data_IF_998352769853
#
_entry.id   IF_998352769853
#
_cell.length_a   1.000
_cell.length_b   1.000
_cell.length_c   1.000
_cell.angle_alpha   90.00
_cell.angle_beta   90.00
_cell.angle_gamma   90.00
#
_symmetry.space_group_name_H-M   'P 1'
#
loop_
_entity.id
_entity.type
_entity.pdbx_description
1 polymer ?
#
# COMPACT_ATOMS: atom_id res chain seq x y z
N UNK A 1 44.99 1.87 -43.55
CA UNK A 1 45.60 0.86 -44.90
C UNK A 1 46.82 1.76 -45.27
N UNK A 2 47.78 1.67 -44.96
CA UNK A 2 49.44 2.46 -45.72
C UNK A 2 50.38 1.08 -45.75
N UNK A 3 51.03 0.60 -46.77
CA UNK A 3 51.35 -0.67 -47.37
C UNK A 3 52.93 -0.48 -48.06
N UNK A 4 53.49 -0.15 -46.97
CA UNK A 4 55.39 -0.14 -47.57
C UNK A 4 55.60 -1.36 -47.83
N UNK A 5 56.12 -1.94 -48.64
CA UNK A 5 56.89 -2.94 -49.15
C UNK A 5 58.00 -3.63 -48.67
N UNK A 6 58.42 -5.10 -48.58
CA UNK A 6 59.81 -5.56 -48.72
C UNK A 6 60.15 -5.22 -49.64
N UNK A 7 61.46 -4.89 -49.73
CA UNK A 7 62.50 -5.40 -50.62
C UNK A 7 63.95 -5.82 -49.81
N UNK A 8 64.16 -7.03 -50.78
CA UNK A 8 64.80 -8.09 -50.50
C UNK A 8 66.46 -7.57 -50.44
N UNK A 9 67.45 -9.06 -49.81
CA UNK A 9 68.58 -9.29 -49.92
C UNK A 9 70.11 -8.51 -50.44
N UNK A 10 71.41 -8.45 -49.90
CA UNK A 10 72.29 -7.88 -49.84
C UNK A 10 73.11 -9.02 -49.59
N UNK A 11 74.00 -10.09 -49.53
CA UNK A 11 75.04 -11.34 -49.18
C UNK A 11 76.28 -10.20 -48.92
N UNK A 12 77.37 -10.49 -47.76
CA UNK A 12 78.94 -10.79 -47.93
C UNK A 12 79.05 -11.40 -46.66
N UNK A 13 80.35 -12.16 -46.49
CA UNK A 13 80.72 -12.12 -45.33
C UNK A 13 81.55 -11.25 -45.07
N UNK A 14 81.97 -11.09 -43.94
CA UNK A 14 83.14 -10.96 -42.89
C UNK A 14 83.32 -11.73 -42.06
N UNK A 15 84.11 -12.58 -41.48
CA UNK A 15 84.52 -13.52 -40.86
C UNK A 15 86.07 -12.85 -40.26
N UNK A 16 85.67 -11.47 -39.16
CA UNK A 16 87.03 -11.38 -38.45
C UNK A 16 86.92 -11.80 -36.48
N UNK A 17 87.74 -13.11 -36.69
CA UNK A 17 88.13 -13.56 -35.86
C UNK A 17 89.28 -12.63 -35.15
N UNK A 18 88.91 -11.59 -34.69
CA UNK A 18 89.93 -10.59 -33.58
C UNK A 18 90.23 -11.24 -32.49
N UNK A 19 90.95 -11.86 -31.70
CA UNK A 19 91.70 -12.01 -30.39
C UNK A 19 91.09 -10.87 -29.35
N UNK A 20 89.81 -11.48 -28.28
CA UNK A 20 89.96 -10.44 -27.35
C UNK A 20 90.60 -11.02 -26.13
N UNK A 21 91.52 -10.09 -25.66
CA UNK A 21 92.60 -10.29 -24.77
C UNK A 21 92.03 -9.69 -23.53
N UNK A 22 90.34 -10.31 -23.22
CA UNK A 22 90.28 -10.38 -22.05
C UNK A 22 90.55 -10.65 -20.83
N UNK A 23 90.58 -10.16 -19.58
CA UNK A 23 91.71 -10.68 -18.69
C UNK A 23 90.41 -11.01 -18.01
N UNK A 24 90.64 -12.69 -17.13
CA UNK A 24 89.97 -12.92 -15.84
C UNK A 24 89.29 -12.21 -15.28
N UNK A 25 89.77 -10.99 -14.73
CA UNK A 25 89.26 -9.68 -13.83
C UNK A 25 88.08 -9.23 -14.67
N UNK A 26 88.27 -8.85 -15.72
CA UNK A 26 87.22 -8.26 -16.78
C UNK A 26 86.10 -9.17 -16.65
N UNK A 27 86.27 -10.42 -16.70
CA UNK A 27 85.25 -11.72 -16.85
C UNK A 27 84.49 -11.29 -15.47
N UNK A 28 84.86 -11.28 -14.54
CA UNK A 28 85.03 -11.25 -12.94
C UNK A 28 83.65 -9.85 -12.69
N UNK A 29 84.64 -9.53 -13.19
CA UNK A 29 83.95 -7.43 -12.77
C UNK A 29 82.45 -7.90 -13.23
N UNK A 30 82.02 -7.95 -15.43
CA UNK A 30 80.97 -8.39 -15.84
C UNK A 30 79.91 -8.89 -14.96
N UNK A 31 80.34 -10.42 -14.56
CA UNK A 31 79.35 -11.29 -13.80
C UNK A 31 79.19 -10.55 -12.33
N UNK A 32 80.31 -9.77 -12.03
CA UNK A 32 79.40 -9.43 -11.09
C UNK A 32 78.41 -8.28 -11.22
N UNK A 33 78.81 -7.41 -12.25
CA UNK A 33 77.73 -5.95 -12.82
C UNK A 33 76.87 -7.16 -13.21
N UNK A 34 75.97 -8.03 -13.57
CA UNK A 34 75.01 -8.54 -13.91
C UNK A 34 74.17 -9.23 -12.50
N UNK A 35 75.10 -9.89 -11.54
CA UNK A 35 74.56 -10.31 -10.08
C UNK A 35 73.80 -9.22 -9.60
N UNK A 36 74.61 -7.88 -9.71
CA UNK A 36 74.12 -7.17 -8.51
C UNK A 36 72.88 -6.35 -9.46
N UNK A 37 73.09 -5.55 -11.03
CA UNK A 37 72.08 -5.42 -11.79
C UNK A 37 70.61 -6.35 -11.63
N UNK A 38 71.01 -7.77 -11.48
CA UNK A 38 69.75 -8.68 -11.35
C UNK A 38 69.35 -8.65 -10.19
N UNK A 39 70.32 -8.21 -8.82
CA UNK A 39 69.54 -8.18 -7.45
C UNK A 39 68.99 -6.24 -7.52
N UNK A 40 69.36 -5.70 -7.86
CA UNK A 40 68.62 -4.17 -8.22
C UNK A 40 67.34 -4.82 -8.88
N UNK A 41 67.85 -5.25 -9.75
CA UNK A 41 66.33 -5.25 -10.00
C UNK A 41 64.64 -6.00 -9.98
N UNK A 42 65.70 -7.46 -8.89
CA UNK A 42 64.73 -8.04 -8.16
C UNK A 42 63.98 -7.33 -7.29
N UNK A 43 64.82 -6.01 -6.41
CA UNK A 43 64.57 -5.28 -5.34
C UNK A 43 63.30 -3.91 -6.26
N UNK A 44 63.79 -3.48 -7.70
CA UNK A 44 62.73 -3.29 -8.16
C UNK A 44 61.55 -3.51 -8.24
N UNK A 45 61.40 -4.69 -8.92
CA UNK A 45 59.97 -5.49 -9.02
C UNK A 45 59.61 -5.72 -7.39
N UNK A 46 59.78 -6.13 -6.97
CA UNK A 46 59.54 -6.52 -5.38
C UNK A 46 58.77 -4.72 -4.21
N UNK A 47 59.76 -3.95 -5.03
CA UNK A 47 59.22 -2.73 -4.67
C UNK A 47 57.47 -2.46 -5.31
N UNK A 48 57.46 -2.43 -6.75
CA UNK A 48 56.92 -2.23 -7.84
C UNK A 48 55.42 -3.04 -7.21
N UNK A 49 55.81 -4.26 -6.72
CA UNK A 49 54.63 -5.33 -6.56
C UNK A 49 54.32 -4.93 -5.07
N UNK A 50 54.84 -4.27 -4.37
CA UNK A 50 54.23 -3.82 -2.91
C UNK A 50 53.48 -2.33 -3.28
N UNK A 51 54.02 -1.34 -3.85
CA UNK A 51 53.21 0.24 -4.57
C UNK A 51 52.09 -0.60 -5.32
N UNK A 52 51.98 -1.07 -6.09
CA UNK A 52 50.70 -1.83 -6.94
C UNK A 52 49.61 -2.35 -5.93
N UNK A 53 50.28 -3.45 -4.70
CA UNK A 53 49.00 -3.69 -4.05
C UNK A 53 48.63 -2.91 -2.88
N UNK A 54 49.34 -2.12 -2.43
CA UNK A 54 48.44 -0.71 -1.84
C UNK A 54 47.99 0.25 -2.66
N UNK A 55 47.88 0.83 -3.31
CA UNK A 55 47.13 1.04 -4.56
C UNK A 55 46.02 0.50 -4.98
N UNK A 56 46.15 -0.78 -5.08
CA UNK A 56 45.03 -1.57 -5.21
C UNK A 56 43.84 -1.65 -3.61
N UNK A 57 44.67 -2.21 -2.77
CA UNK A 57 43.72 -2.00 -1.63
C UNK A 57 42.93 -0.51 -1.52
N UNK A 58 44.26 0.28 -2.15
CA UNK A 58 43.38 2.01 -1.49
C UNK A 58 42.52 2.04 -2.61
N UNK A 59 42.20 2.05 -3.75
CA UNK A 59 41.29 1.91 -4.87
C UNK A 59 40.05 0.64 -4.38
N UNK A 60 40.71 -0.40 -3.54
CA UNK A 60 39.40 -0.68 -3.40
C UNK A 60 38.09 -0.39 -1.81
N UNK A 61 38.82 0.59 -1.44
CA UNK A 61 37.85 0.80 0.29
C UNK A 61 37.62 2.01 -0.20
N UNK A 62 37.74 2.95 -1.16
CA UNK A 62 36.73 3.99 -1.36
C UNK A 62 35.29 3.69 -1.94
N UNK A 63 35.09 2.55 -2.76
CA UNK A 63 34.21 1.89 -3.58
C UNK A 63 33.59 0.88 -2.31
N UNK A 64 33.95 0.53 -1.57
CA UNK A 64 33.87 -0.17 -0.09
C UNK A 64 32.89 0.35 0.45
N UNK A 65 33.60 1.46 1.03
CA UNK A 65 33.12 2.81 1.27
C UNK A 65 31.75 2.95 1.16
N UNK A 66 31.77 3.58 -0.21
CA UNK A 66 30.39 4.23 -0.85
C UNK A 66 29.36 3.25 -1.01
N UNK A 67 29.50 1.87 -1.35
CA UNK A 67 28.62 0.81 -1.21
C UNK A 67 28.20 0.89 0.05
N UNK A 68 28.85 1.15 1.12
CA UNK A 68 28.33 0.78 2.60
C UNK A 68 27.50 1.93 3.03
N UNK A 69 27.98 3.27 2.36
CA UNK A 69 27.08 4.33 2.53
C UNK A 69 25.67 4.44 2.16
N UNK A 70 25.97 4.39 0.67
CA UNK A 70 24.50 4.33 -0.07
C UNK A 70 23.46 2.70 0.54
N UNK A 71 24.20 1.69 0.58
CA UNK A 71 23.12 0.76 0.94
C UNK A 71 22.37 1.08 2.47
N UNK A 72 23.41 1.86 3.65
CA UNK A 72 22.89 2.39 4.66
C UNK A 72 21.81 3.40 4.67
N UNK A 73 22.18 4.61 3.91
CA UNK A 73 21.13 5.25 3.09
C UNK A 73 19.87 4.78 2.78
N UNK A 74 20.21 3.95 1.89
CA UNK A 74 18.46 3.16 1.47
C UNK A 74 18.07 2.34 2.17
N UNK A 75 18.11 2.13 3.56
CA UNK A 75 17.55 1.36 4.08
C UNK A 75 17.22 2.43 5.23
N UNK A 76 18.07 3.32 5.60
CA UNK A 76 17.13 4.53 6.40
C UNK A 76 15.98 5.14 5.88
N UNK A 77 16.38 5.43 4.49
CA UNK A 77 15.18 5.97 3.85
C UNK A 77 13.85 5.08 3.63
N UNK A 78 13.66 3.59 3.08
CA UNK A 78 12.95 2.63 3.31
C UNK A 78 12.48 2.61 4.59
N UNK A 79 13.47 2.93 6.12
CA UNK A 79 12.88 2.76 7.63
C UNK A 79 12.10 3.61 7.77
N UNK A 80 12.03 5.14 6.87
CA UNK A 80 11.06 6.51 7.30
C UNK A 80 9.83 6.11 6.38
N UNK A 81 9.81 5.89 5.03
CA UNK A 81 8.92 5.21 4.82
C UNK A 81 8.19 4.54 4.98
N UNK A 82 8.78 3.38 5.11
CA UNK A 82 7.41 2.49 6.44
C UNK A 82 6.95 2.83 7.51
N UNK A 83 8.07 3.89 8.18
CA UNK A 83 6.70 4.25 9.27
C UNK A 83 6.04 5.26 9.05
N UNK A 84 6.15 6.18 7.97
CA UNK A 84 4.89 7.21 7.85
C UNK A 84 4.16 6.55 6.85
N UNK A 85 3.51 5.41 6.20
CA UNK A 85 3.10 4.54 5.93
C UNK A 85 2.10 3.76 6.98
N UNK A 86 3.55 3.49 7.64
CA UNK A 86 2.21 3.02 9.29
C UNK A 86 1.68 3.66 9.87
N UNK A 87 1.97 5.38 9.79
CA UNK A 87 1.46 5.91 10.33
C UNK A 87 0.04 6.79 10.11
N UNK A 88 0.24 6.65 8.99
CA UNK A 88 -0.71 7.24 7.59
C UNK A 88 -2.46 5.82 7.68
N UNK A 89 -1.55 4.33 7.83
CA UNK A 89 -2.73 3.35 7.83
C UNK A 89 -3.14 3.14 9.38
N UNK A 90 -2.66 3.63 9.97
CA UNK A 90 -3.05 3.80 11.81
C UNK A 90 -4.18 4.71 11.72
N UNK A 91 -3.93 5.98 11.44
CA UNK A 91 -4.59 6.83 11.47
C UNK A 91 -6.05 6.79 10.72
N UNK A 92 -5.96 5.98 9.27
CA UNK A 92 -6.86 5.72 8.21
C UNK A 92 -7.95 4.44 8.88
N UNK A 93 -7.14 3.61 9.99
CA UNK A 93 -7.91 2.64 10.80
C UNK A 93 -8.48 3.25 11.99
N UNK A 94 -8.11 4.26 12.40
CA UNK A 94 -8.66 4.77 13.39
C UNK A 94 -10.13 5.48 13.20
N UNK A 95 -9.92 6.30 11.69
CA UNK A 95 -11.06 7.39 11.07
C UNK A 95 -12.28 6.14 10.61
N UNK A 96 -11.80 5.23 10.16
CA UNK A 96 -12.46 4.22 9.70
C UNK A 96 -13.49 3.64 11.20
N UNK A 97 -12.71 3.34 12.22
CA UNK A 97 -13.36 2.67 13.33
C UNK A 97 -14.56 3.83 14.08
N UNK A 98 -13.94 4.98 13.90
CA UNK A 98 -15.21 6.09 14.35
C UNK A 98 -15.96 6.41 13.60
N UNK A 99 -15.78 6.33 12.35
CA UNK A 99 -16.99 6.61 11.06
C UNK A 99 -17.84 5.19 11.24
N UNK A 100 -17.64 4.20 11.52
CA UNK A 100 -18.29 2.95 11.81
C UNK A 100 -19.25 2.99 12.89
N UNK A 101 -18.32 3.32 14.16
CA UNK A 101 -19.34 3.75 15.52
C UNK A 101 -19.82 4.85 15.32
N UNK A 102 -19.80 6.03 14.57
CA UNK A 102 -21.01 6.73 14.55
C UNK A 102 -22.45 6.45 13.78
N UNK A 103 -21.71 5.78 12.40
CA UNK A 103 -22.91 5.00 11.48
C UNK A 103 -23.50 4.13 12.65
N UNK A 104 -23.15 2.97 13.33
CA UNK A 104 -23.81 2.54 14.05
C UNK A 104 -24.90 3.01 15.41
N UNK A 105 -24.33 4.31 16.16
CA UNK A 105 -24.66 4.79 16.46
C UNK A 105 -26.34 5.55 15.79
N UNK A 106 -26.22 6.45 15.07
CA UNK A 106 -26.81 7.20 14.02
C UNK A 106 -27.98 5.80 13.86
N UNK A 107 -27.69 4.57 13.34
CA UNK A 107 -28.55 3.53 12.88
C UNK A 107 -29.60 3.64 14.40
N UNK A 108 -29.18 3.06 15.52
CA UNK A 108 -29.71 2.63 16.34
C UNK A 108 -30.51 3.60 17.26
N UNK A 109 -29.76 5.01 17.26
CA UNK A 109 -31.37 6.20 17.43
C UNK A 109 -32.57 5.92 16.63
N UNK A 110 -31.91 5.48 15.11
CA UNK A 110 -32.94 6.07 14.34
C UNK A 110 -34.07 4.52 14.87
N UNK A 111 -33.85 3.36 14.86
CA UNK A 111 -34.00 2.34 14.99
C UNK A 111 -34.97 2.66 16.45
N UNK A 112 -34.56 2.60 17.29
CA UNK A 112 -35.26 3.40 18.67
C UNK A 112 -36.15 4.17 18.72
N UNK A 113 -36.43 5.51 17.90
CA UNK A 113 -36.82 6.28 17.53
C UNK A 113 -38.06 5.83 16.62
N UNK A 114 -37.65 4.72 15.35
CA UNK A 114 -38.91 4.35 14.90
C UNK A 114 -39.75 3.36 15.76
N UNK A 115 -39.08 2.58 16.15
CA UNK A 115 -39.65 1.48 17.50
C UNK A 115 -40.67 2.58 18.10
N UNK A 116 -40.52 3.87 18.41
CA UNK A 116 -41.03 4.36 19.29
C UNK A 116 -42.75 4.78 19.03
N UNK A 117 -42.12 5.28 16.94
CA UNK A 117 -43.01 5.83 16.26
C UNK A 117 -43.94 4.63 15.95
N UNK A 118 -43.41 3.09 16.28
CA UNK A 118 -44.21 2.07 15.74
C UNK A 118 -45.52 1.66 16.76
N UNK A 119 -45.18 1.84 17.77
CA UNK A 119 -45.62 1.67 19.25
C UNK A 119 -47.36 2.37 19.12
N UNK A 120 -46.61 3.64 18.81
CA UNK A 120 -47.62 4.79 18.89
C UNK A 120 -48.93 4.57 17.86
N UNK A 121 -48.36 4.30 17.00
CA UNK A 121 -49.25 4.29 15.56
C UNK A 121 -50.13 3.15 15.82
N UNK A 122 -49.56 2.01 16.68
CA UNK A 122 -49.93 0.66 17.12
C UNK A 122 -51.44 1.05 17.63
N UNK A 123 -51.25 1.78 18.76
CA UNK A 123 -52.20 2.25 19.40
C UNK A 123 -52.76 3.23 19.11
N UNK A 124 -52.54 4.01 18.25
CA UNK A 124 -53.92 4.94 17.07
C UNK A 124 -54.80 3.64 16.34
N UNK A 125 -54.31 2.90 15.26
CA UNK A 125 -54.70 1.72 14.80
C UNK A 125 -55.89 1.16 15.68
N UNK A 126 -55.02 0.58 16.99
CA UNK A 126 -56.41 -0.15 18.05
C UNK A 126 -57.21 1.29 18.93
N UNK A 127 -57.49 2.18 18.60
CA UNK A 127 -58.10 3.26 18.97
C UNK A 127 -58.78 3.36 17.55
N UNK A 128 -58.77 3.25 16.22
CA UNK A 128 -59.71 3.56 15.40
C UNK A 128 -60.19 2.34 14.90
N UNK A 129 -59.86 0.82 15.25
CA UNK A 129 -60.12 -0.22 15.23
C UNK A 129 -61.81 -0.19 16.33
N UNK A 130 -61.97 0.12 17.47
CA UNK A 130 -62.74 0.44 18.33
C UNK A 130 -63.54 1.67 18.07
N UNK A 131 -63.20 2.49 17.53
CA UNK A 131 -64.45 3.39 16.96
C UNK A 131 -65.13 3.10 15.43
N UNK A 132 -64.47 2.13 14.43
CA UNK A 132 -65.22 1.64 13.96
C UNK A 132 -65.93 0.82 14.21
N UNK A 133 -65.85 -0.51 15.12
CA UNK A 133 -66.49 -0.86 15.93
C UNK A 133 -67.61 -0.92 16.41
N UNK A 134 -67.94 0.33 17.28
CA UNK A 134 -68.82 1.09 17.89
C UNK A 134 -69.72 2.08 16.65
N UNK A 135 -68.95 2.14 15.92
CA UNK A 135 -70.14 2.43 13.98
C UNK A 135 -70.84 1.48 14.04
N UNK A 136 -69.75 0.50 13.62
CA UNK A 136 -70.80 -0.75 13.08
C UNK A 136 -71.81 -1.25 13.85
N UNK A 137 -71.70 -1.25 15.40
CA UNK A 137 -72.67 -1.66 16.22
C UNK A 137 -74.09 -0.68 16.31
N UNK A 138 -73.66 0.72 15.97
CA UNK A 138 -74.43 1.75 16.02
C UNK A 138 -75.38 1.78 14.45
N UNK A 139 -74.89 0.99 13.12
CA UNK A 139 -75.20 0.93 12.38
C UNK A 139 -76.24 -0.73 12.26
N UNK A 140 -75.81 -1.48 13.31
CA UNK A 140 -76.58 -2.51 13.43
C UNK A 140 -77.77 -2.22 14.19
N UNK A 141 -78.15 -1.45 15.24
CA UNK A 141 -79.44 -0.90 16.01
C UNK A 141 -79.52 -0.31 14.86
N UNK A 142 -79.56 0.87 14.31
CA UNK A 142 -80.37 1.42 13.71
C UNK A 142 -81.11 0.59 12.53
N UNK A 143 -80.52 -0.71 11.76
CA UNK A 143 -81.05 -1.22 11.35
C UNK A 143 -82.05 -2.15 11.62
N UNK A 144 -81.73 -3.01 13.25
CA UNK A 144 -82.59 -3.73 13.99
C UNK A 144 -84.12 -2.68 14.14
N UNK A 145 -83.83 -1.38 14.46
CA UNK A 145 -85.30 -0.02 14.73
C UNK A 145 -85.82 0.07 13.51
N UNK A 146 -85.20 -0.38 12.43
CA UNK A 146 -85.87 0.04 11.04
C UNK A 146 -85.87 2.06 10.91
N UNK A 147 -85.24 2.57 11.41
CA UNK A 147 -84.78 3.67 11.58
C UNK A 147 -84.09 4.34 10.34
N UNK A 148 -84.75 4.63 8.90
CA UNK A 148 -83.97 4.95 8.06
C UNK A 148 -82.95 6.21 7.73
N UNK A 149 -83.70 7.44 8.50
CA UNK A 149 -82.43 8.76 9.01
C UNK A 149 -81.38 7.87 9.40
N UNK A 150 -81.37 7.19 10.44
CA UNK A 150 -79.83 6.34 11.46
C UNK A 150 -79.52 6.00 10.37
N UNK A 151 -80.09 5.07 9.61
CA UNK A 151 -79.16 3.91 8.99
C UNK A 151 -78.14 5.01 8.20
N UNK A 152 -78.48 6.02 7.30
CA UNK A 152 -77.83 6.35 6.51
C UNK A 152 -76.75 7.33 6.90
N UNK A 153 -76.75 8.25 8.45
CA UNK A 153 -75.85 8.95 9.44
C UNK A 153 -74.61 7.44 9.67
N UNK A 154 -75.48 6.54 10.20
CA UNK A 154 -74.81 5.31 10.69
C UNK A 154 -73.65 4.86 9.76
N UNK A 155 -74.35 4.44 8.00
CA UNK A 155 -73.66 4.41 7.14
C UNK A 155 -71.85 5.09 6.76
N UNK A 156 -72.63 6.25 6.79
CA UNK A 156 -72.07 7.33 6.64
C UNK A 156 -70.45 7.67 7.84
N UNK A 157 -70.61 7.49 9.11
CA UNK A 157 -70.21 6.89 9.88
C UNK A 157 -68.91 6.06 10.25
N UNK A 158 -69.80 4.71 9.67
CA UNK A 158 -68.95 3.49 9.54
C UNK A 158 -67.64 3.49 8.05
N UNK A 159 -68.24 4.69 7.25
CA UNK A 159 -67.61 4.36 6.13
C UNK A 159 -66.04 5.51 6.19
N UNK A 160 -66.34 6.81 7.09
CA UNK A 160 -65.35 7.50 7.76
C UNK A 160 -64.37 7.33 8.37
N UNK A 161 -65.18 6.13 9.72
CA UNK A 161 -64.16 5.28 10.56
C UNK A 161 -63.21 4.36 10.10
N UNK A 162 -63.78 3.96 8.89
CA UNK A 162 -63.13 2.64 8.03
C UNK A 162 -61.97 3.11 6.99
N UNK A 163 -62.05 4.38 6.64
CA UNK A 163 -60.67 5.41 5.99
C UNK A 163 -60.40 5.70 7.21
N UNK A 164 -60.36 5.39 8.56
CA UNK A 164 -59.16 6.26 9.50
C UNK A 164 -58.79 5.12 10.02
N UNK A 165 -59.10 3.62 10.06
CA UNK A 165 -58.43 2.13 10.31
C UNK A 165 -57.33 2.50 8.89
N UNK A 166 -58.13 2.57 7.77
CA UNK A 166 -56.90 2.42 6.48
C UNK A 166 -55.80 3.41 6.09
N UNK A 167 -55.63 4.58 7.27
CA UNK A 167 -54.97 5.69 7.21
C UNK A 167 -53.69 5.60 7.90
N UNK A 168 -54.39 4.38 9.28
CA UNK A 168 -53.73 4.04 10.70
C UNK A 168 -52.91 2.65 10.33
N UNK A 169 -53.42 2.11 9.42
CA UNK A 169 -53.04 0.90 8.83
C UNK A 169 -52.15 0.67 8.23
N UNK A 170 -51.77 1.99 6.97
CA UNK A 170 -50.53 2.67 6.24
C UNK A 170 -49.82 2.93 7.15
N UNK A 171 -49.67 3.68 7.70
CA UNK A 171 -48.94 3.96 8.56
C UNK A 171 -47.73 2.84 9.08
N UNK A 172 -48.85 2.22 10.32
CA UNK A 172 -47.91 1.07 10.90
C UNK A 172 -47.20 0.28 9.69
N UNK A 173 -47.59 0.11 8.73
CA UNK A 173 -46.66 -0.42 7.65
C UNK A 173 -45.45 0.32 7.03
N UNK A 174 -45.66 1.41 7.27
CA UNK A 174 -44.60 2.71 6.57
C UNK A 174 -43.28 2.26 7.59
N UNK A 175 -43.98 2.66 9.11
CA UNK A 175 -43.06 2.44 10.15
C UNK A 175 -42.38 1.17 10.66
N UNK A 176 -43.08 -0.24 10.08
CA UNK A 176 -42.71 -1.56 9.95
C UNK A 176 -41.64 -1.69 8.75
N UNK A 177 -41.23 -0.87 7.49
CA UNK A 177 -40.83 -0.72 6.82
C UNK A 177 -39.43 -0.41 7.07
N UNK A 178 -39.59 0.88 7.73
CA UNK A 178 -38.61 1.44 8.02
C UNK A 178 -37.43 0.88 9.12
N UNK A 179 -38.08 0.37 9.65
CA UNK A 179 -37.79 -0.45 11.20
C UNK A 179 -36.85 -1.84 10.54
N UNK A 180 -36.92 -1.96 9.23
CA UNK A 180 -36.42 -3.66 8.54
C UNK A 180 -35.56 -3.05 7.25
N UNK A 181 -35.21 -1.91 7.37
CA UNK A 181 -34.01 -1.50 6.26
C UNK A 181 -32.94 -0.89 7.44
#
# INVERSE_FOLDING_TARGET
MHTWKLTSMGLALGLCVSGCETGVEDVRQAEQNVQDARQEGRQEIAQAEAEARQEMHEARKVPFEEIQETDREAREEVAEERAEVSEEVAEAEQELAETKRQAAEDARENAEAYSEDLKAARETLAEEQNELAEAKARLDTATANDNQDGIADAQEAVADEQQDVNEAQAEVTRLERLLAE
#
